data_IF_632596971326
#
_entry.id   IF_632596971326
#
_cell.length_a   1.000
_cell.length_b   1.000
_cell.length_c   1.000
_cell.angle_alpha   90.00
_cell.angle_beta   90.00
_cell.angle_gamma   90.00
#
_symmetry.space_group_name_H-M   'P 1'
#
loop_
_entity.id
_entity.type
_entity.pdbx_description
1 polymer ?
#
# COMPACT_ATOMS: atom_id res chain seq x y z
N UNK A 1 -7.05 4.88 9.75
CA UNK A 1 -6.94 4.26 8.26
C UNK A 1 -5.92 5.22 7.70
N UNK A 2 -6.45 6.63 7.59
CA UNK A 2 -5.17 7.47 6.64
C UNK A 2 -3.83 7.11 6.54
N UNK A 3 -3.27 7.06 8.12
CA UNK A 3 -1.68 8.14 8.94
C UNK A 3 -1.30 5.99 8.20
N UNK A 4 -1.76 4.97 8.38
CA UNK A 4 -1.65 3.47 7.94
C UNK A 4 -1.38 3.45 6.83
N UNK A 5 -2.33 3.79 5.92
CA UNK A 5 -2.59 3.82 4.43
C UNK A 5 -1.12 4.08 3.44
N UNK A 6 -0.72 5.86 4.51
CA UNK A 6 0.45 6.53 4.35
C UNK A 6 1.72 5.33 4.69
N UNK A 7 1.67 4.85 5.98
CA UNK A 7 3.30 4.20 6.11
C UNK A 7 3.42 3.01 5.38
N UNK A 8 2.23 2.22 4.92
CA UNK A 8 2.06 1.04 4.30
C UNK A 8 2.45 1.47 2.87
N UNK A 9 2.47 2.71 2.20
CA UNK A 9 2.63 2.69 1.06
C UNK A 9 4.00 3.29 1.24
N UNK A 10 4.73 4.41 2.14
CA UNK A 10 5.98 3.96 2.19
C UNK A 10 6.66 2.89 2.20
N UNK A 11 6.43 1.66 2.88
CA UNK A 11 7.29 0.42 2.97
C UNK A 11 6.90 -0.11 1.67
N UNK A 12 5.74 -0.37 1.45
CA UNK A 12 5.28 -0.55 -0.55
C UNK A 12 6.52 -0.21 -0.94
N UNK A 13 6.80 0.89 -1.00
CA UNK A 13 8.15 1.24 -2.14
C UNK A 13 9.16 1.07 -1.78
N UNK A 14 9.52 1.25 -0.85
CA UNK A 14 11.02 1.03 -0.05
C UNK A 14 10.87 -0.43 -0.15
N UNK A 15 10.38 -1.64 -0.10
CA UNK A 15 10.48 -3.26 -0.10
C UNK A 15 10.81 -3.34 -1.94
N UNK A 16 10.01 -2.87 -2.64
CA UNK A 16 10.02 -2.69 -4.05
C UNK A 16 10.86 -2.20 -4.53
N UNK A 17 12.03 -1.28 -4.37
CA UNK A 17 12.92 -0.81 -4.87
C UNK A 17 13.85 -2.12 -4.71
N UNK A 18 14.16 -2.35 -2.82
CA UNK A 18 14.51 -3.21 -2.66
C UNK A 18 14.93 -4.87 -3.73
N UNK A 19 14.09 -5.50 -4.09
CA UNK A 19 13.57 -6.86 -4.33
C UNK A 19 13.78 -6.10 -5.70
N UNK A 20 13.87 -5.59 -6.13
CA UNK A 20 14.40 -4.46 -7.73
C UNK A 20 16.17 -5.35 -7.75
N UNK A 21 16.68 -5.30 -6.38
CA UNK A 21 17.94 -5.42 -6.87
C UNK A 21 18.55 -7.16 -6.17
N UNK A 22 17.35 -7.76 -4.97
CA UNK A 22 17.36 -8.73 -4.73
C UNK A 22 16.14 -9.83 -5.19
N UNK A 23 16.53 -10.50 -6.58
CA UNK A 23 15.45 -10.56 -7.05
C UNK A 23 15.24 -12.40 -6.92
N UNK A 24 16.06 -12.77 -5.68
CA UNK A 24 15.75 -14.02 -5.50
C UNK A 24 15.28 -13.89 -3.70
N UNK A 25 14.87 -12.92 -3.67
CA UNK A 25 14.26 -13.00 -1.90
C UNK A 25 12.94 -13.00 -2.43
N UNK A 26 12.50 -14.61 -1.87
CA UNK A 26 11.45 -14.86 -1.76
C UNK A 26 10.42 -14.22 -0.58
N UNK A 27 11.42 -14.60 0.38
CA UNK A 27 10.21 -14.09 1.52
C UNK A 27 9.93 -12.95 1.90
N UNK A 28 10.34 -12.09 1.41
CA UNK A 28 10.32 -10.55 1.30
C UNK A 28 9.25 -10.23 0.33
N UNK A 29 9.37 -11.13 -0.76
CA UNK A 29 8.52 -10.59 -1.46
C UNK A 29 6.95 -11.34 -1.07
N UNK A 30 6.92 -12.15 -0.34
CA UNK A 30 5.20 -12.89 0.25
C UNK A 30 5.20 -12.01 1.16
N UNK A 31 6.02 -10.72 2.10
CA UNK A 31 6.07 -10.44 3.08
C UNK A 31 5.19 -9.28 2.34
N UNK A 32 5.77 -8.42 1.30
CA UNK A 32 5.05 -7.52 0.46
C UNK A 32 3.85 -7.44 0.03
N UNK A 33 3.37 -8.65 -0.84
CA UNK A 33 2.32 -9.11 -0.86
C UNK A 33 1.26 -9.43 0.64
N UNK A 34 1.72 -9.28 1.60
CA UNK A 34 0.89 -9.19 2.09
C UNK A 34 0.57 -8.03 2.86
N UNK A 35 1.23 -6.86 2.79
CA UNK A 35 1.56 -5.37 3.28
C UNK A 35 0.67 -4.90 1.82
N UNK A 36 0.72 -5.05 0.55
CA UNK A 36 -0.54 -4.84 -0.53
C UNK A 36 -1.88 -4.83 -0.01
N UNK A 37 -2.10 -6.30 0.13
CA UNK A 37 -3.47 -6.72 0.69
C UNK A 37 -4.09 -6.13 1.61
N UNK A 38 -3.20 -5.66 2.62
CA UNK A 38 -3.09 -4.80 4.12
C UNK A 38 -4.07 -3.72 3.67
N UNK A 39 -3.29 -2.92 3.17
CA UNK A 39 -3.31 -1.53 2.45
C UNK A 39 -4.57 -1.75 1.03
N UNK A 40 -5.32 -2.28 0.48
CA UNK A 40 -6.00 -2.57 -0.16
C UNK A 40 -7.20 -2.47 0.86
N UNK A 41 -7.82 -4.14 2.20
CA UNK A 41 -8.24 -3.56 2.80
C UNK A 41 -8.86 -2.43 3.65
N UNK A 42 -7.59 -1.54 3.42
CA UNK A 42 -7.59 -0.42 4.34
C UNK A 42 -8.20 0.61 3.31
N UNK A 43 -7.92 0.50 2.66
CA UNK A 43 -8.37 1.68 1.08
C UNK A 43 -10.09 0.73 0.76
N UNK A 44 -11.00 -0.44 0.74
CA UNK A 44 -11.66 -0.48 0.91
C UNK A 44 -12.64 -0.38 1.67
N UNK A 45 -11.94 -0.30 3.09
CA UNK A 45 -12.65 0.23 4.53
C UNK A 45 -12.91 1.99 3.99
N UNK A 46 -12.06 2.64 3.59
CA UNK A 46 -12.66 4.06 3.80
C UNK A 46 -13.22 4.28 2.71
N UNK A 47 -13.19 3.83 1.66
CA UNK A 47 -14.17 3.82 0.00
C UNK A 47 -15.69 3.79 0.97
N UNK A 48 -15.82 2.25 1.41
CA UNK A 48 -16.93 2.38 2.50
C UNK A 48 -17.34 3.21 3.21
N UNK A 49 -16.40 4.03 4.35
CA UNK A 49 -16.98 4.91 5.53
C UNK A 49 -16.97 6.90 4.58
N UNK A 50 -16.06 6.54 3.83
CA UNK A 50 -16.04 8.30 3.18
C UNK A 50 -15.56 8.71 1.83
N UNK A 51 -16.23 8.48 0.87
CA UNK A 51 -15.90 8.67 -0.52
C UNK A 51 -15.07 9.59 -0.91
N UNK A 52 -14.85 10.91 -0.54
CA UNK A 52 -14.21 12.14 -0.37
C UNK A 52 -12.94 11.99 0.24
N UNK A 53 -12.75 11.26 1.63
CA UNK A 53 -11.84 10.69 1.99
C UNK A 53 -10.85 9.54 1.14
N UNK A 54 -11.29 9.28 0.62
CA UNK A 54 -10.87 7.71 -0.30
C UNK A 54 -10.34 8.49 -1.67
N UNK A 55 -10.92 9.42 -1.88
CA UNK A 55 -10.49 9.97 -3.06
C UNK A 55 -9.07 11.16 -2.91
N UNK A 56 -9.08 11.80 -1.98
CA UNK A 56 -8.05 12.66 -1.00
C UNK A 56 -6.88 11.52 -0.96
N UNK A 57 -7.59 10.77 -0.54
CA UNK A 57 -5.77 9.16 -0.32
C UNK A 57 -5.02 9.23 -1.09
N UNK A 58 -5.71 8.80 -1.95
CA UNK A 58 -5.48 7.85 -3.43
C UNK A 58 -4.97 8.60 -4.43
N UNK A 59 -5.49 10.23 -4.38
CA UNK A 59 -4.55 11.31 -5.00
C UNK A 59 -3.25 11.66 -4.30
N UNK A 60 -3.21 12.20 -3.17
CA UNK A 60 -2.14 11.89 -2.14
C UNK A 60 -1.07 11.29 -2.39
N UNK A 61 -1.45 10.25 -3.13
CA UNK A 61 -0.65 8.69 -2.95
C UNK A 61 -0.13 8.73 -3.73
N UNK A 62 -0.58 9.05 -5.15
CA UNK A 62 -0.60 8.93 -6.50
C UNK A 62 -1.12 6.69 -6.29
N UNK A 63 -1.80 6.57 -6.33
CA UNK A 63 -2.54 5.20 -5.85
C UNK A 63 -3.15 5.22 -7.23
N UNK A 64 -3.24 4.24 -8.34
CA UNK A 64 -3.79 4.03 -9.49
C UNK A 64 -4.92 2.43 -9.24
N UNK A 65 -5.94 2.61 -9.50
CA UNK A 65 -6.48 0.99 -8.88
C UNK A 65 -6.71 0.12 -10.03
#
# INVERSE_FOLDING_TARGET
ADYQVALLSQRIKHLTDHLGSHRKDFSSRRGLLTLVARRRKLLDFLEKDNEERYQKIVAGLGLRR
#
